data_IF_155659738531
#
_entry.id   IF_155659738531
#
_cell.length_a   1.000
_cell.length_b   1.000
_cell.length_c   1.000
_cell.angle_alpha   90.00
_cell.angle_beta   90.00
_cell.angle_gamma   90.00
#
_symmetry.space_group_name_H-M   'P 1'
#
loop_
_entity.id
_entity.type
_entity.pdbx_description
1 polymer ?
#
# COMPACT_ATOMS: atom_id res chain seq x y z
N UNK A 1 -31.31 -8.44 -1.39
CA UNK A 1 -31.74 -7.81 -2.29
C UNK A 1 -31.66 -7.40 -3.71
N UNK A 2 -32.11 -8.02 -5.03
CA UNK A 2 -31.66 -8.39 -6.01
C UNK A 2 -31.99 -6.58 -7.24
N UNK A 3 -31.19 -6.77 -7.94
CA UNK A 3 -30.78 -5.57 -9.15
C UNK A 3 -32.44 -5.44 -9.35
N UNK A 4 -33.29 -6.50 -9.94
CA UNK A 4 -34.52 -6.35 -10.48
C UNK A 4 -35.54 -5.44 -9.92
N UNK A 5 -35.38 -5.63 -8.11
CA UNK A 5 -36.30 -5.19 -7.31
C UNK A 5 -36.11 -3.31 -7.54
N UNK A 6 -35.24 -2.87 -8.16
CA UNK A 6 -34.58 -1.44 -8.74
C UNK A 6 -35.79 -0.84 -9.23
N UNK A 7 -35.92 0.45 -8.81
CA UNK A 7 -36.35 1.66 -9.78
C UNK A 7 -35.92 1.33 -11.01
N UNK A 8 -36.16 1.84 -12.08
CA UNK A 8 -35.43 2.10 -13.62
C UNK A 8 -34.42 2.91 -13.43
N UNK A 9 -34.63 4.53 -12.82
CA UNK A 9 -33.92 5.36 -12.60
C UNK A 9 -32.68 5.25 -11.85
N UNK A 10 -32.59 4.10 -10.81
CA UNK A 10 -32.14 3.64 -9.53
C UNK A 10 -30.90 2.92 -10.32
N UNK A 11 -31.48 2.19 -11.06
CA UNK A 11 -30.71 0.83 -12.13
C UNK A 11 -29.47 2.10 -13.22
N UNK A 12 -30.37 2.77 -13.45
CA UNK A 12 -29.22 3.90 -14.65
C UNK A 12 -28.37 4.65 -13.81
N UNK A 13 -28.65 5.21 -12.79
CA UNK A 13 -27.70 6.42 -11.99
C UNK A 13 -26.91 5.14 -11.60
N UNK A 14 -26.99 3.56 -11.03
CA UNK A 14 -25.88 3.01 -11.00
C UNK A 14 -24.81 2.57 -12.43
N UNK A 15 -25.39 2.15 -13.43
CA UNK A 15 -24.48 1.97 -14.85
C UNK A 15 -23.78 3.56 -14.95
N UNK A 16 -24.61 4.30 -14.75
CA UNK A 16 -23.68 5.72 -15.03
C UNK A 16 -22.30 6.04 -14.11
N UNK A 17 -22.43 5.91 -12.95
CA UNK A 17 -21.64 5.96 -12.11
C UNK A 17 -20.46 4.84 -12.27
N UNK A 18 -20.69 3.59 -12.63
CA UNK A 18 -19.89 2.81 -13.22
C UNK A 18 -19.06 3.08 -14.80
N UNK A 19 -19.64 3.39 -15.59
CA UNK A 19 -19.35 3.81 -16.97
C UNK A 19 -18.13 5.11 -16.57
N UNK A 20 -18.69 6.17 -15.30
CA UNK A 20 -17.77 7.54 -15.40
C UNK A 20 -16.61 6.83 -14.19
N UNK A 21 -16.84 6.32 -13.37
CA UNK A 21 -16.01 5.17 -12.93
C UNK A 21 -14.28 4.64 -13.74
N UNK A 22 -15.10 4.29 -14.76
CA UNK A 22 -14.10 3.58 -15.63
C UNK A 22 -13.50 4.38 -16.62
N UNK A 23 -13.98 5.73 -16.59
CA UNK A 23 -13.59 6.60 -17.96
C UNK A 23 -12.92 7.95 -16.56
N UNK A 24 -13.06 8.26 -15.69
CA UNK A 24 -12.94 9.93 -15.25
C UNK A 24 -11.57 9.14 -13.66
N UNK A 25 -11.81 7.87 -13.12
CA UNK A 25 -10.63 7.69 -12.20
C UNK A 25 -9.80 6.83 -13.15
N UNK A 26 -8.46 7.17 -13.11
CA UNK A 26 -6.95 6.95 -13.81
C UNK A 26 -6.21 6.82 -12.26
N UNK A 27 -4.86 6.81 -12.50
CA UNK A 27 -3.91 6.47 -11.36
C UNK A 27 -3.10 8.25 -11.63
N UNK A 28 -2.56 8.41 -10.07
CA UNK A 28 -1.81 8.99 -9.81
C UNK A 28 -0.42 9.20 -10.12
N UNK A 29 0.01 10.29 -11.11
CA UNK A 29 1.30 10.28 -11.53
C UNK A 29 2.82 9.98 -11.05
N UNK A 30 2.32 10.17 -9.63
CA UNK A 30 3.82 10.26 -8.33
C UNK A 30 3.25 9.22 -7.69
N UNK A 31 2.58 8.73 -7.39
CA UNK A 31 2.03 7.50 -6.40
C UNK A 31 1.68 6.53 -7.05
N UNK A 32 0.59 6.34 -7.83
CA UNK A 32 -0.16 4.95 -9.04
C UNK A 32 -1.27 4.86 -7.81
N UNK A 33 -1.57 5.57 -6.70
CA UNK A 33 -3.06 5.64 -6.38
C UNK A 33 -3.92 6.06 -7.10
N UNK A 34 -5.17 5.22 -7.12
CA UNK A 34 -6.31 5.60 -7.65
C UNK A 34 -6.42 7.13 -7.90
N UNK A 35 -6.61 7.97 -8.75
CA UNK A 35 -6.90 9.47 -8.57
C UNK A 35 -7.56 9.81 -9.84
N UNK A 36 -8.61 10.83 -9.65
CA UNK A 36 -9.49 11.81 -10.81
C UNK A 36 -8.23 12.57 -11.85
N UNK A 37 -7.65 13.21 -11.00
CA UNK A 37 -6.36 13.89 -11.02
C UNK A 37 -5.59 13.64 -11.54
N UNK A 38 -4.47 14.37 -11.66
CA UNK A 38 -2.72 13.93 -12.39
C UNK A 38 -2.26 13.49 -10.93
N UNK A 39 -2.28 14.32 -9.95
CA UNK A 39 -1.71 13.56 -8.51
C UNK A 39 -2.91 13.73 -8.01
N UNK A 40 -2.73 12.93 -6.47
CA UNK A 40 -4.07 12.31 -5.64
C UNK A 40 -4.07 13.57 -4.91
N UNK A 41 -4.83 13.32 -3.86
CA UNK A 41 -4.94 14.45 -2.66
C UNK A 41 -3.89 14.56 -1.83
N UNK A 42 -3.26 13.36 -1.57
CA UNK A 42 -2.05 13.40 -1.03
C UNK A 42 -0.53 13.82 -1.49
N UNK A 43 -0.45 13.32 -2.63
CA UNK A 43 0.80 13.80 -3.24
C UNK A 43 0.69 15.60 -3.65
N UNK A 44 -0.43 16.10 -3.97
CA UNK A 44 -0.83 17.76 -4.32
C UNK A 44 -0.37 18.46 -3.03
N UNK A 45 -0.25 17.70 -1.57
CA UNK A 45 0.06 18.69 -0.38
C UNK A 45 1.50 18.68 -0.49
N UNK A 46 2.28 19.47 -0.11
CA UNK A 46 3.71 20.06 0.11
C UNK A 46 4.02 19.45 1.18
N UNK A 47 3.40 19.54 2.31
CA UNK A 47 3.31 19.29 3.69
C UNK A 47 4.09 17.48 3.76
N UNK A 48 3.50 16.92 2.73
CA UNK A 48 3.49 15.45 2.64
C UNK A 48 4.79 15.03 2.04
N UNK A 49 5.45 16.10 1.34
CA UNK A 49 6.67 15.61 0.65
C UNK A 49 8.29 15.81 2.04
N UNK A 50 7.91 14.85 3.00
CA UNK A 50 8.75 15.55 4.24
C UNK A 50 9.92 14.17 3.98
N UNK A 51 10.24 13.22 2.94
CA UNK A 51 11.20 12.67 2.58
C UNK A 51 10.71 11.08 3.10
N UNK A 52 9.63 10.78 3.95
CA UNK A 52 9.32 9.69 4.01
C UNK A 52 8.28 8.96 2.82
N UNK A 53 8.59 7.57 2.60
CA UNK A 53 7.69 6.88 1.32
C UNK A 53 7.45 5.80 2.44
N UNK A 54 5.92 5.59 1.96
CA UNK A 54 5.32 4.31 2.60
C UNK A 54 4.99 3.20 1.40
N UNK A 55 5.77 2.43 0.97
CA UNK A 55 5.20 0.77 0.26
C UNK A 55 4.46 0.74 0.20
N UNK A 56 3.02 0.50 -0.37
CA UNK A 56 1.79 -0.72 -0.24
C UNK A 56 1.73 -1.24 -0.96
N UNK A 57 0.88 -2.75 -1.26
CA UNK A 57 0.94 -2.94 -2.43
C UNK A 57 -0.54 -2.83 -3.22
N UNK A 58 -2.10 -2.30 -2.53
CA UNK A 58 -2.67 -1.60 -3.34
C UNK A 58 -3.30 -0.51 -2.95
N UNK A 59 -4.75 0.35 -3.54
CA UNK A 59 -5.08 1.61 -3.21
C UNK A 59 -5.77 1.25 -1.93
N UNK A 60 -6.11 -0.30 -1.40
CA UNK A 60 -7.01 -0.28 -0.34
C UNK A 60 -6.39 -0.05 1.22
N UNK A 61 -4.89 -0.74 0.66
CA UNK A 61 -3.78 -0.43 1.48
C UNK A 61 -3.59 0.90 2.30
N UNK A 62 -3.51 1.57 1.16
CA UNK A 62 -2.83 3.19 1.71
C UNK A 62 -4.13 3.69 1.76
N UNK A 63 -5.38 3.65 1.72
CA UNK A 63 -6.54 4.40 1.99
C UNK A 63 -7.01 3.67 3.64
N UNK A 64 -6.51 2.24 3.86
CA UNK A 64 -6.70 1.63 5.86
C UNK A 64 -5.00 2.68 5.86
N UNK A 65 -4.46 2.74 5.91
CA UNK A 65 -2.91 3.13 6.83
C UNK A 65 -3.40 4.56 6.68
N UNK A 66 -3.98 5.52 5.30
CA UNK A 66 -4.54 6.92 5.49
C UNK A 66 -5.31 7.39 6.76
N UNK A 67 -6.62 6.56 6.72
CA UNK A 67 -7.85 6.52 8.08
C UNK A 67 -7.07 6.59 9.55
N UNK A 68 -5.58 6.31 9.46
CA UNK A 68 -5.09 6.60 11.18
C UNK A 68 -4.56 7.60 11.31
N UNK A 69 -4.17 8.69 10.11
CA UNK A 69 -3.47 9.57 10.34
C UNK A 69 -2.30 9.84 10.75
N UNK A 70 -1.73 8.65 11.31
CA UNK A 70 -0.41 8.54 12.20
C UNK A 70 0.51 9.07 10.79
N UNK A 71 0.29 8.60 9.45
CA UNK A 71 1.44 8.68 8.92
C UNK A 71 1.22 10.24 7.90
N UNK A 72 2.52 10.87 8.17
CA UNK A 72 2.37 12.27 7.53
C UNK A 72 3.39 12.47 6.46
N UNK A 73 4.14 10.74 5.74
CA UNK A 73 4.69 11.29 4.31
C UNK A 73 4.15 10.33 3.01
N UNK A 74 4.35 9.87 2.28
CA UNK A 74 3.96 10.24 0.95
C UNK A 74 3.84 8.58 0.74
N UNK A 75 2.54 7.87 0.11
CA UNK A 75 2.64 6.50 -0.62
C UNK A 75 3.23 6.59 -1.61
N UNK A 76 3.63 5.18 -1.97
CA UNK A 76 3.77 4.76 -3.44
C UNK A 76 2.97 2.83 -3.31
N UNK A 77 2.12 2.98 -4.52
CA UNK A 77 1.20 1.76 -4.84
C UNK A 77 1.89 1.16 -5.81
N UNK A 78 2.15 -0.24 -4.88
CA UNK A 78 3.06 -1.50 -6.09
C UNK A 78 2.52 -1.55 -7.42
N UNK A 79 0.86 -1.38 -7.34
CA UNK A 79 0.10 -2.61 -8.08
C UNK A 79 -0.10 -3.66 -8.01
N UNK A 80 0.83 -5.04 -6.69
CA UNK A 80 0.58 -5.79 -6.39
C UNK A 80 1.95 -6.64 -5.70
N UNK A 81 1.84 -7.34 -5.64
CA UNK A 81 3.22 -8.37 -5.11
C UNK A 81 4.01 -9.37 -5.69
N UNK A 82 4.93 -9.76 -5.59
CA UNK A 82 5.78 -10.86 -6.56
C UNK A 82 5.17 -12.03 -6.39
N UNK A 83 4.49 -12.68 -7.92
CA UNK A 83 4.08 -13.92 -7.78
C UNK A 83 4.53 -14.74 -8.47
N UNK A 84 5.22 -15.46 -8.69
CA UNK A 84 5.91 -16.19 -9.43
C UNK A 84 5.04 -17.68 -9.91
N UNK A 85 3.91 -17.91 -8.63
CA UNK A 85 3.04 -18.82 -9.20
C UNK A 85 1.86 -18.48 -10.13
N UNK A 86 1.65 -16.74 -10.11
CA UNK A 86 0.34 -16.06 -10.97
C UNK A 86 1.39 -15.68 -11.61
N UNK A 87 2.44 -15.59 -12.19
CA UNK A 87 2.90 -14.72 -13.45
C UNK A 87 3.62 -13.92 -13.07
N UNK A 88 3.50 -13.10 -11.91
CA UNK A 88 4.12 -11.70 -11.54
C UNK A 88 5.08 -11.23 -11.19
N UNK A 89 5.91 -11.08 -12.05
CA UNK A 89 7.18 -10.75 -11.85
C UNK A 89 7.50 -9.43 -11.24
N UNK A 90 8.75 -9.08 -10.83
CA UNK A 90 9.31 -7.03 -11.01
C UNK A 90 8.56 -6.11 -11.60
N UNK A 91 8.74 -6.63 -13.18
CA UNK A 91 8.58 -5.65 -14.53
C UNK A 91 7.25 -5.29 -14.34
N UNK A 92 6.24 -6.41 -13.68
CA UNK A 92 4.68 -5.84 -13.91
C UNK A 92 4.35 -4.91 -13.08
N UNK A 93 5.05 -4.41 -11.48
CA UNK A 93 4.71 -3.56 -10.59
C UNK A 93 5.55 -2.79 -10.73
N UNK A 94 5.05 -1.65 -9.85
CA UNK A 94 5.66 -0.02 -10.61
C UNK A 94 6.39 -0.04 -9.46
N UNK A 95 7.91 -0.88 -9.63
CA UNK A 95 9.16 -0.53 -9.11
C UNK A 95 10.04 0.22 -9.37
N UNK A 96 10.16 -0.07 -10.94
CA UNK A 96 11.07 0.99 -11.16
C UNK A 96 10.82 2.45 -11.20
N UNK A 97 9.64 2.80 -11.52
CA UNK A 97 8.86 4.05 -10.39
C UNK A 97 9.34 4.53 -9.17
N UNK A 98 9.12 3.56 -8.30
CA UNK A 98 9.79 3.82 -6.79
C UNK A 98 10.98 4.00 -6.99
N UNK A 99 12.26 2.99 -7.43
CA UNK A 99 13.47 3.49 -7.54
C UNK A 99 13.73 5.28 -7.88
N UNK A 100 13.50 5.26 -9.23
CA UNK A 100 13.68 6.91 -9.81
C UNK A 100 13.12 7.72 -8.85
N UNK A 101 12.18 7.49 -7.99
CA UNK A 101 11.25 8.70 -7.10
C UNK A 101 12.63 8.83 -5.86
N UNK A 102 13.07 7.80 -5.34
CA UNK A 102 13.47 7.54 -4.19
C UNK A 102 14.91 8.50 -4.81
N UNK A 103 15.36 8.45 -5.77
CA UNK A 103 17.01 8.66 -6.20
C UNK A 103 16.70 10.75 -6.28
N UNK A 104 15.37 10.95 -7.09
CA UNK A 104 15.12 12.37 -7.29
C UNK A 104 14.93 12.97 -6.39
N UNK A 105 14.03 12.18 -5.67
CA UNK A 105 13.08 13.27 -4.16
C UNK A 105 14.08 13.37 -2.94
N UNK A 106 15.03 12.84 -2.94
CA UNK A 106 15.59 12.98 -1.53
C UNK A 106 15.04 12.38 -0.42
N UNK A 107 14.73 10.95 -0.73
CA UNK A 107 13.52 10.28 0.58
C UNK A 107 15.02 9.84 1.95
N UNK A 108 14.41 10.37 2.77
CA UNK A 108 15.33 9.61 4.15
C UNK A 108 14.91 8.31 4.47
N UNK A 109 13.61 7.84 3.94
CA UNK A 109 13.45 5.95 4.85
C UNK A 109 12.11 5.64 3.73
N UNK A 110 12.05 4.56 3.67
CA UNK A 110 11.56 3.47 3.37
C UNK A 110 11.03 3.02 3.89
N UNK A 111 9.20 2.83 4.15
CA UNK A 111 8.59 1.71 4.85
C UNK A 111 7.71 1.07 3.56
N UNK A 112 8.24 -0.12 4.15
CA UNK A 112 7.09 -1.24 3.39
C UNK A 112 6.01 -2.16 4.30
N UNK A 113 4.94 -1.29 3.76
CA UNK A 113 3.62 -2.18 4.47
C UNK A 113 2.77 -2.59 3.59
N UNK A 114 3.71 -4.23 3.29
CA UNK A 114 3.11 -4.99 2.51
C UNK A 114 2.52 -5.89 3.33
N UNK A 115 1.49 -6.99 2.99
CA UNK A 115 0.84 -7.92 3.67
C UNK A 115 1.53 -9.10 4.22
N UNK A 116 1.25 -9.83 5.42
CA UNK A 116 2.58 -10.38 5.95
C UNK A 116 1.75 -12.03 5.32
N UNK A 117 2.27 -12.30 4.44
CA UNK A 117 1.97 -13.17 3.48
C UNK A 117 2.98 -13.73 3.13
N UNK A 118 3.25 -15.08 2.01
CA UNK A 118 5.16 -15.22 1.20
C UNK A 118 5.26 -14.40 0.21
N UNK A 119 3.97 -14.22 -0.51
CA UNK A 119 4.22 -12.84 -1.30
C UNK A 119 4.81 -11.54 -0.55
N UNK A 120 4.22 -11.13 -0.03
CA UNK A 120 4.36 -9.94 0.68
C UNK A 120 6.15 -9.83 1.63
N UNK A 121 6.48 -10.99 2.24
CA UNK A 121 8.01 -11.00 2.61
C UNK A 121 9.19 -11.11 1.40
N UNK A 122 8.51 -12.00 0.46
CA UNK A 122 9.41 -12.11 -0.63
C UNK A 122 9.24 -10.68 -1.32
N UNK A 123 8.12 -10.25 -1.66
CA UNK A 123 8.62 -8.67 -2.49
C UNK A 123 9.58 -7.61 -1.16
N UNK A 124 9.26 -7.72 -0.30
CA UNK A 124 10.02 -6.97 0.94
C UNK A 124 11.10 -6.99 1.15
N UNK A 125 11.78 -8.77 1.06
CA UNK A 125 13.29 -8.79 0.73
C UNK A 125 13.48 -8.67 -0.87
N UNK A 126 13.04 -8.45 -1.38
CA UNK A 126 13.33 -8.06 -3.03
C UNK A 126 13.83 -6.64 -2.88
N UNK A 127 12.82 -5.70 -2.28
CA UNK A 127 12.60 -4.49 -2.36
C UNK A 127 13.77 -3.62 -1.19
N UNK A 128 13.52 -3.81 -0.35
CA UNK A 128 14.53 -4.24 0.94
C UNK A 128 16.20 -3.93 0.00
N UNK A 129 16.64 -5.25 -0.39
CA UNK A 129 17.59 -5.37 -1.41
C UNK A 129 18.26 -4.26 -1.87
N UNK A 130 17.14 -3.86 -3.33
CA UNK A 130 17.04 -3.29 -4.29
C UNK A 130 17.38 -1.84 -3.77
N UNK A 131 16.45 -1.35 -2.43
CA UNK A 131 16.54 0.02 -2.08
C UNK A 131 17.63 -0.17 -1.21
N UNK A 132 18.41 -0.60 -0.38
CA UNK A 132 19.54 -0.25 0.51
C UNK A 132 20.96 0.40 0.12
N UNK A 133 21.12 0.77 -1.01
CA UNK A 133 21.86 2.16 -1.57
C UNK A 133 21.53 3.10 -1.36
N UNK A 134 20.52 3.20 -1.41
CA UNK A 134 19.84 4.78 -1.43
C UNK A 134 19.11 5.25 -0.37
N UNK A 135 18.89 4.35 0.65
CA UNK A 135 18.22 4.98 2.06
C UNK A 135 17.69 3.71 3.19
N UNK A 136 17.68 3.93 4.25
CA UNK A 136 17.14 3.78 4.94
C UNK A 136 16.05 2.65 4.56
N UNK A 137 15.49 1.27 5.00
CA UNK A 137 14.49 0.69 4.67
C UNK A 137 13.95 0.05 5.70
N UNK A 138 12.59 0.73 6.37
CA UNK A 138 12.17 0.01 7.53
C UNK A 138 10.86 -1.39 6.90
N UNK A 139 10.07 -1.90 7.77
CA UNK A 139 8.99 -2.52 7.30
C UNK A 139 7.98 -2.37 8.64
N UNK A 140 6.49 -2.00 8.28
CA UNK A 140 5.50 -2.32 9.51
C UNK A 140 5.64 -3.63 10.72
N UNK A 141 5.72 -3.50 11.70
CA UNK A 141 5.31 -4.07 12.48
C UNK A 141 4.38 -5.40 12.23
N UNK A 142 4.62 -6.50 12.38
CA UNK A 142 3.90 -7.68 12.92
C UNK A 142 3.80 -7.66 14.16
N UNK A 143 2.19 -8.08 14.45
CA UNK A 143 2.09 -8.59 16.07
C UNK A 143 0.76 -8.58 15.98
N UNK A 144 0.21 -8.93 17.43
CA UNK A 144 -1.21 -9.47 17.75
C UNK A 144 -2.10 -8.38 17.43
N UNK A 145 -3.20 -8.84 16.82
CA UNK A 145 -4.21 -7.38 16.54
C UNK A 145 -4.49 -7.64 18.25
N UNK A 146 -4.75 -5.61 18.35
CA UNK A 146 -5.22 -5.62 19.86
C UNK A 146 -6.89 -6.25 19.92
N UNK A 147 -6.80 -6.64 21.40
CA UNK A 147 -8.31 -7.45 21.98
C UNK A 147 -8.45 -9.22 21.24
N UNK A 148 -7.49 -9.45 20.82
CA UNK A 148 -6.97 -10.82 20.36
C UNK A 148 -6.34 -11.66 21.62
N UNK A 149 -6.80 -12.74 22.12
CA UNK A 149 -5.97 -13.50 22.93
C UNK A 149 -5.46 -14.63 22.35
N UNK A 150 -3.76 -14.62 23.41
CA UNK A 150 -3.06 -15.14 22.87
C UNK A 150 -3.06 -16.76 22.55
N UNK A 151 -4.15 -17.28 23.31
CA UNK A 151 -4.12 -19.24 23.41
C UNK A 151 -4.79 -18.81 21.51
N UNK A 152 -5.25 -18.09 21.27
CA UNK A 152 -6.11 -18.08 19.52
C UNK A 152 -5.18 -17.66 18.35
N UNK A 153 -3.75 -17.32 18.86
CA UNK A 153 -3.26 -16.93 17.70
C UNK A 153 -2.52 -17.80 17.17
N UNK A 154 -2.05 -18.55 15.75
CA UNK A 154 -1.38 -19.14 15.31
C UNK A 154 0.52 -19.18 15.51
N UNK A 155 1.33 -20.10 15.74
CA UNK A 155 2.87 -20.00 16.02
C UNK A 155 3.10 -18.99 15.13
N UNK A 156 2.89 -18.60 13.78
CA UNK A 156 3.90 -18.29 13.25
C UNK A 156 3.75 -16.36 13.74
N UNK A 157 2.58 -16.05 13.76
CA UNK A 157 1.97 -14.79 14.60
C UNK A 157 2.66 -14.52 15.33
N UNK A 158 2.50 -15.65 17.04
CA UNK A 158 2.99 -15.33 17.92
C UNK A 158 4.74 -15.25 17.73
N UNK A 159 5.40 -16.33 17.13
CA UNK A 159 6.84 -15.92 16.74
C UNK A 159 7.25 -14.83 16.46
N UNK A 160 6.45 -14.06 15.13
CA UNK A 160 7.05 -12.33 14.99
C UNK A 160 6.86 -11.41 15.43
N UNK A 161 5.44 -11.48 16.63
CA UNK A 161 5.69 -11.03 17.89
C UNK A 161 6.41 -10.82 18.66
N UNK A 162 7.21 -11.71 19.26
CA UNK A 162 8.22 -12.30 19.67
C UNK A 162 9.34 -11.49 19.29
N UNK A 163 9.72 -11.74 18.20
CA UNK A 163 10.75 -10.99 17.07
C UNK A 163 10.54 -9.42 17.40
N UNK A 164 9.68 -8.75 17.04
CA UNK A 164 8.76 -7.13 16.71
C UNK A 164 9.19 -7.19 17.93
N UNK A 165 9.49 -7.82 18.92
CA UNK A 165 9.40 -7.21 20.47
C UNK A 165 9.76 -6.15 21.04
N UNK A 166 9.23 -5.36 21.47
CA UNK A 166 10.22 -3.26 22.03
C UNK A 166 10.09 -3.58 23.62
N UNK A 167 11.65 -3.04 23.99
CA UNK A 167 11.70 -2.84 25.14
C UNK A 167 10.12 -1.80 25.69
N UNK A 168 9.68 -2.03 27.16
CA UNK A 168 8.87 -1.28 27.67
C UNK A 168 9.63 -0.32 28.93
N UNK A 169 9.42 1.15 28.82
CA UNK A 169 10.48 2.09 29.68
C UNK A 169 9.54 2.41 30.04
#
# INVERSE_FOLDING_TARGET
MCIRDKPEDQVQQFADALLAARSQVGQCQSCFHLSADPLCEICSKPERNNGLICVVADSRDLLALERTREFKGRYHVLGGLISPMDGIGPELLHIKPLIERIAKDGISEVILALTPSVEGDTTSLYLARLMKPFCPVSRIAYGLPMGSELEYADEVTLSRALEGRRPMD
#
